data_IF_155273829724
#
_entry.id   IF_155273829724
#
_cell.length_a   1.000
_cell.length_b   1.000
_cell.length_c   1.000
_cell.angle_alpha   90.00
_cell.angle_beta   90.00
_cell.angle_gamma   90.00
#
_symmetry.space_group_name_H-M   'P 1'
#
loop_
_entity.id
_entity.type
_entity.pdbx_description
1 polymer ?
#
# COMPACT_ATOMS: atom_id res chain seq x y z
N UNK A 1 -8.55 -25.89 16.27
CA UNK A 1 -10.11 -25.63 16.61
C UNK A 1 -10.42 -24.68 15.29
N UNK A 2 -11.46 -25.37 14.66
CA UNK A 2 -12.25 -24.25 13.50
C UNK A 2 -13.39 -23.33 13.86
N UNK A 3 -13.25 -22.10 13.56
CA UNK A 3 -14.63 -21.46 14.27
C UNK A 3 -15.09 -20.84 13.01
N UNK A 4 -16.48 -21.11 12.57
CA UNK A 4 -17.52 -19.76 11.69
C UNK A 4 -17.96 -18.73 12.30
N UNK A 5 -17.73 -17.65 12.03
CA UNK A 5 -18.44 -16.74 11.81
C UNK A 5 -19.53 -15.98 10.88
N UNK A 6 -20.05 -14.77 10.70
CA UNK A 6 -21.09 -14.17 9.87
C UNK A 6 -20.02 -13.98 8.54
N UNK A 7 -19.00 -14.10 8.41
CA UNK A 7 -17.94 -13.79 7.84
C UNK A 7 -17.85 -15.28 6.31
N UNK A 8 -17.83 -16.17 7.51
CA UNK A 8 -17.58 -17.23 6.52
C UNK A 8 -18.49 -18.18 6.38
N UNK A 9 -20.16 -18.04 7.20
CA UNK A 9 -21.42 -18.58 6.93
C UNK A 9 -22.76 -17.63 7.38
N UNK A 10 -22.82 -17.63 5.74
CA UNK A 10 -24.19 -16.44 6.01
C UNK A 10 -25.17 -16.88 6.84
N UNK A 11 -25.56 -17.95 7.40
CA UNK A 11 -26.82 -18.59 8.18
C UNK A 11 -26.11 -17.54 9.31
N UNK A 12 -25.37 -17.21 9.84
CA UNK A 12 -24.72 -16.63 11.09
C UNK A 12 -24.91 -15.10 11.13
N UNK A 13 -25.53 -14.65 12.50
CA UNK A 13 -25.92 -13.17 12.17
C UNK A 13 -23.95 -12.54 13.13
N UNK A 14 -23.91 -11.62 13.01
CA UNK A 14 -22.72 -10.59 13.72
C UNK A 14 -22.97 -10.76 15.08
N UNK A 15 -21.51 -11.44 15.53
CA UNK A 15 -21.13 -11.71 17.21
C UNK A 15 -22.22 -13.07 17.51
N UNK A 16 -22.40 -13.88 16.44
CA UNK A 16 -22.62 -14.84 16.51
C UNK A 16 -21.39 -16.12 15.75
N UNK A 17 -21.01 -17.30 16.23
CA UNK A 17 -19.70 -18.01 16.24
C UNK A 17 -20.05 -19.56 16.12
N UNK A 18 -19.78 -20.52 15.09
CA UNK A 18 -20.30 -21.94 15.40
C UNK A 18 -18.61 -22.88 15.35
N UNK A 19 -18.62 -23.57 16.53
CA UNK A 19 -17.61 -24.13 16.46
C UNK A 19 -17.81 -25.25 15.43
N UNK A 20 -16.87 -25.73 14.37
CA UNK A 20 -17.21 -27.10 13.28
C UNK A 20 -16.31 -27.51 13.71
N UNK A 21 -15.23 -27.44 14.22
CA UNK A 21 -14.23 -29.16 15.20
C UNK A 21 -13.12 -28.23 15.71
N UNK A 22 -12.68 -29.38 16.63
CA UNK A 22 -12.02 -28.79 17.67
C UNK A 22 -10.42 -29.06 16.95
N UNK A 23 -10.20 -30.18 16.01
CA UNK A 23 -9.11 -29.56 15.03
C UNK A 23 -8.64 -28.63 14.76
N UNK A 24 -7.62 -28.49 14.58
CA UNK A 24 -6.57 -27.63 14.41
C UNK A 24 -5.50 -27.55 13.20
N UNK A 25 -6.47 -26.64 12.27
CA UNK A 25 -6.13 -26.86 10.76
C UNK A 25 -4.95 -25.98 10.80
N UNK A 26 -3.73 -25.92 10.29
CA UNK A 26 -2.65 -24.75 10.05
C UNK A 26 -3.32 -23.77 9.79
N UNK A 27 -3.08 -22.55 10.48
CA UNK A 27 -3.54 -21.11 10.46
C UNK A 27 -2.68 -20.40 8.83
N UNK A 28 -3.39 -20.52 7.79
CA UNK A 28 -3.39 -20.01 6.84
C UNK A 28 -3.40 -18.60 6.73
N UNK A 29 -2.57 -18.59 7.47
CA UNK A 29 -2.40 -16.64 7.98
C UNK A 29 -3.34 -16.31 6.74
N UNK A 30 -4.24 -15.17 7.00
CA UNK A 30 -5.13 -14.57 6.01
C UNK A 30 -4.06 -13.22 4.99
N UNK A 31 -3.24 -13.02 5.33
CA UNK A 31 -1.64 -12.31 5.50
C UNK A 31 -1.17 -12.63 3.83
N UNK A 32 -0.62 -11.76 3.36
CA UNK A 32 0.10 -11.62 2.38
C UNK A 32 1.59 -11.98 2.46
N UNK A 33 2.16 -12.82 2.35
CA UNK A 33 3.64 -13.78 2.22
C UNK A 33 4.73 -12.67 2.53
N UNK A 34 5.26 -12.53 3.05
CA UNK A 34 6.74 -11.67 3.21
C UNK A 34 7.25 -11.74 1.64
N UNK A 35 7.82 -12.24 1.31
CA UNK A 35 8.14 -12.31 -0.47
C UNK A 35 7.65 -12.09 -1.25
N UNK A 36 5.97 -12.04 -1.42
CA UNK A 36 4.87 -11.51 -2.08
C UNK A 36 5.18 -9.85 -1.56
N UNK A 37 4.98 -9.20 -0.10
CA UNK A 37 5.05 -8.23 -0.20
C UNK A 37 6.42 -7.57 -0.19
N UNK A 38 7.64 -8.05 -0.07
CA UNK A 38 8.92 -7.40 -0.51
C UNK A 38 8.65 -7.10 -2.40
N UNK A 39 8.63 -7.91 -2.97
CA UNK A 39 8.37 -7.82 -4.52
C UNK A 39 7.18 -6.96 -5.11
N UNK A 40 6.08 -7.02 -4.29
CA UNK A 40 5.52 -5.12 -4.64
C UNK A 40 5.96 -4.21 -4.01
N UNK A 41 6.21 -3.89 -2.87
CA UNK A 41 7.46 -3.03 -2.44
C UNK A 41 8.46 -2.63 -3.26
N UNK A 42 9.08 -3.36 -3.43
CA UNK A 42 10.45 -2.98 -4.58
C UNK A 42 9.74 -2.75 -6.14
N UNK A 43 8.62 -3.58 -6.93
CA UNK A 43 7.72 -2.96 -7.95
C UNK A 43 7.21 -1.42 -7.98
N UNK A 44 6.59 -1.36 -6.56
CA UNK A 44 6.51 -0.19 -6.93
C UNK A 44 7.58 1.09 -5.96
N UNK A 45 8.56 0.52 -6.11
CA UNK A 45 9.81 1.50 -5.45
C UNK A 45 9.85 2.20 -4.43
N UNK A 46 9.19 1.12 -3.46
CA UNK A 46 8.74 1.88 -2.11
C UNK A 46 8.24 3.38 -2.05
N UNK A 47 7.21 3.55 -2.88
CA UNK A 47 6.07 4.68 -2.77
C UNK A 47 4.97 4.12 -2.97
N UNK A 48 4.19 4.81 -2.35
CA UNK A 48 2.73 5.10 -2.69
C UNK A 48 2.09 5.02 -3.59
N UNK A 49 0.94 4.49 -4.70
CA UNK A 49 0.95 4.55 -5.96
C UNK A 49 -0.23 5.60 -6.42
N UNK A 50 -0.77 5.39 -4.92
CA UNK A 50 -1.88 7.17 -5.30
C UNK A 50 -0.89 8.69 -5.54
N UNK A 51 -0.47 8.65 -4.33
CA UNK A 51 0.22 9.55 -3.84
C UNK A 51 1.90 10.26 -3.78
N UNK A 52 2.47 9.08 -4.67
CA UNK A 52 4.28 9.09 -4.55
C UNK A 52 4.87 9.23 -3.10
N UNK A 53 4.10 9.15 -2.33
CA UNK A 53 5.09 9.34 -0.91
C UNK A 53 5.63 8.26 -1.00
N UNK A 54 6.84 8.07 0.41
CA UNK A 54 7.66 7.08 0.44
C UNK A 54 7.70 6.84 2.00
N UNK A 55 7.78 5.64 2.63
CA UNK A 55 7.68 5.30 3.83
C UNK A 55 9.06 5.84 4.63
N UNK A 56 8.62 6.82 5.50
CA UNK A 56 9.87 7.50 5.81
C UNK A 56 9.26 9.43 5.87
N UNK A 57 8.60 9.76 4.62
CA UNK A 57 8.33 10.91 4.56
C UNK A 57 6.94 11.52 5.63
N UNK A 58 7.00 12.36 5.96
CA UNK A 58 5.63 13.44 6.90
C UNK A 58 4.32 12.92 6.34
N UNK A 59 3.38 12.24 7.40
CA UNK A 59 2.05 12.35 7.40
C UNK A 59 1.60 13.55 6.58
N UNK A 60 0.75 13.44 5.54
CA UNK A 60 -0.06 14.98 5.51
C UNK A 60 -1.16 15.10 6.32
N UNK A 61 -1.67 13.70 7.02
CA UNK A 61 -2.68 14.17 7.63
C UNK A 61 -1.97 14.66 9.31
N UNK A 62 -1.11 13.85 9.65
CA UNK A 62 -0.12 14.25 11.26
C UNK A 62 1.04 14.41 11.06
N UNK A 63 1.93 15.83 11.16
CA UNK A 63 2.75 15.75 10.98
C UNK A 63 4.16 15.39 11.42
N UNK A 64 3.99 14.92 12.74
CA UNK A 64 4.58 14.59 14.11
C UNK A 64 4.95 12.83 13.80
N UNK A 65 4.31 12.45 12.38
CA UNK A 65 4.26 10.96 11.82
C UNK A 65 5.07 10.62 10.89
N UNK A 66 5.75 9.74 10.13
CA UNK A 66 6.08 9.26 9.48
C UNK A 66 5.28 8.82 8.57
N UNK A 67 4.82 8.30 7.40
CA UNK A 67 3.96 7.79 6.97
C UNK A 67 4.33 6.09 6.82
N UNK A 68 3.75 5.41 6.94
CA UNK A 68 3.35 3.40 6.95
C UNK A 68 3.05 3.23 5.56
N UNK A 69 4.16 2.14 4.80
CA UNK A 69 3.29 1.85 3.39
C UNK A 69 2.63 0.24 3.51
N UNK A 70 1.13 0.32 3.10
CA UNK A 70 0.43 -0.97 3.18
C UNK A 70 0.26 -1.50 2.05
N UNK A 71 0.03 -2.78 1.92
CA UNK A 71 -0.42 -3.66 0.73
C UNK A 71 -2.08 -3.54 0.68
N UNK A 72 -2.51 -2.90 -0.42
CA UNK A 72 -3.97 -2.76 -0.75
C UNK A 72 -4.13 -4.05 -1.58
N UNK A 73 -5.37 -4.12 -1.96
CA UNK A 73 -5.90 -4.91 -2.94
C UNK A 73 -6.31 -3.88 -4.36
N UNK A 74 -6.12 -4.26 -5.34
CA UNK A 74 -6.95 -3.06 -6.78
C UNK A 74 -8.56 -3.63 -6.35
N UNK A 75 -8.50 -5.30 -7.42
CA UNK A 75 -10.18 -5.57 -6.49
C UNK A 75 -10.12 -5.91 -5.37
N UNK A 76 -10.70 -5.61 -4.55
CA UNK A 76 -11.28 -5.78 -3.14
C UNK A 76 -11.21 -7.62 -3.03
N UNK A 77 -11.30 -7.97 -1.84
CA UNK A 77 -11.29 -9.59 -1.27
C UNK A 77 -12.40 -9.79 -1.64
N UNK A 78 -13.30 -8.88 -1.18
CA UNK A 78 -15.41 -8.93 -1.48
C UNK A 78 -15.32 -9.55 -2.38
N UNK A 79 -15.22 -8.89 -3.80
CA UNK A 79 -15.50 -8.64 -5.22
C UNK A 79 -14.50 -10.01 -5.39
N UNK A 80 -13.92 -10.73 -4.89
CA UNK A 80 -13.02 -11.65 -5.72
C UNK A 80 -11.59 -11.98 -5.89
N UNK A 81 -11.36 -10.63 -5.46
CA UNK A 81 -9.80 -10.39 -5.24
C UNK A 81 -8.71 -11.30 -4.70
N UNK A 82 -7.66 -11.49 -5.84
CA UNK A 82 -6.77 -12.29 -5.06
C UNK A 82 -5.30 -11.33 -4.65
N UNK A 83 -4.67 -12.57 -3.72
CA UNK A 83 -3.58 -11.81 -2.97
C UNK A 83 -2.35 -12.16 -3.78
N UNK A 84 -2.43 -12.12 -5.23
CA UNK A 84 -1.40 -12.70 -6.04
C UNK A 84 -0.59 -11.03 -5.89
N UNK A 85 0.31 -11.01 -6.43
CA UNK A 85 1.32 -9.75 -6.81
C UNK A 85 0.76 -8.67 -7.67
N UNK A 86 -0.43 -9.44 -8.83
CA UNK A 86 -0.59 -8.65 -9.79
C UNK A 86 -2.09 -7.45 -9.22
N UNK A 87 -2.79 -8.23 -8.18
CA UNK A 87 -3.89 -7.97 -7.75
C UNK A 87 -3.61 -6.72 -6.47
N UNK A 88 -2.42 -6.78 -5.79
CA UNK A 88 -1.84 -5.84 -4.82
C UNK A 88 -1.21 -4.39 -4.83
N UNK A 89 -1.11 -3.58 -4.20
CA UNK A 89 -1.11 -2.01 -4.70
C UNK A 89 -0.11 -1.92 -3.59
N UNK A 90 0.39 -0.65 -3.26
CA UNK A 90 1.51 0.33 -2.39
C UNK A 90 0.75 1.21 -1.82
N UNK A 91 -0.05 1.31 -0.93
CA UNK A 91 -0.67 2.87 -0.56
C UNK A 91 -0.16 3.18 1.00
N UNK A 92 -0.12 4.72 0.80
CA UNK A 92 0.24 5.29 2.56
C UNK A 92 -0.54 5.32 3.53
N UNK A 93 -0.51 5.19 4.74
CA UNK A 93 -1.31 5.32 5.87
C UNK A 93 -2.71 6.09 5.62
N UNK A 94 -2.11 7.67 5.09
CA UNK A 94 -3.38 8.32 4.69
C UNK A 94 -4.12 8.32 3.32
N UNK A 95 -3.26 7.64 2.52
CA UNK A 95 -4.55 6.63 1.23
C UNK A 95 -5.23 5.89 1.31
N UNK A 96 -4.85 5.12 2.40
CA UNK A 96 -5.06 3.60 2.88
C UNK A 96 -6.98 4.08 3.19
N UNK A 97 -6.62 5.30 3.98
CA UNK A 97 -7.90 5.57 5.01
C UNK A 97 -8.65 6.11 4.26
N UNK A 98 -8.26 6.47 2.89
CA UNK A 98 -9.48 7.23 2.36
C UNK A 98 -9.22 8.99 3.14
N UNK A 99 -8.49 8.90 3.37
CA UNK A 99 -8.47 10.54 4.22
C UNK A 99 -7.75 11.70 2.93
N UNK A 100 -7.33 11.66 2.31
CA UNK A 100 -6.55 12.34 1.51
C UNK A 100 -7.65 12.98 0.15
N UNK A 101 -7.93 14.52 0.44
CA UNK A 101 -7.89 14.87 -0.96
C UNK A 101 -6.63 15.26 -1.72
N UNK A 102 -5.95 14.20 -1.40
CA UNK A 102 -4.28 14.23 -2.35
C UNK A 102 -4.33 14.02 -3.37
N UNK A 103 -4.64 15.40 -4.52
CA UNK A 103 -4.45 15.11 -6.23
C UNK A 103 -3.40 14.09 -6.18
N UNK A 104 -3.69 12.53 -6.70
CA UNK A 104 -2.56 11.90 -7.37
C UNK A 104 -1.73 12.70 -8.57
N UNK A 105 -0.60 12.48 -7.72
CA UNK A 105 0.30 13.00 -9.29
C UNK A 105 0.16 12.26 -10.36
N UNK A 106 0.32 12.60 -11.82
CA UNK A 106 0.14 12.03 -13.18
C UNK A 106 1.04 10.42 -12.69
N UNK A 107 0.41 9.73 -14.00
CA UNK A 107 1.04 8.48 -13.62
C UNK A 107 3.08 8.53 -14.09
N UNK A 108 3.22 9.65 -15.38
CA UNK A 108 4.34 9.93 -15.48
C UNK A 108 5.03 10.38 -14.71
N UNK A 109 4.35 11.28 -13.59
CA UNK A 109 5.30 12.24 -12.63
C UNK A 109 5.50 10.55 -11.88
N UNK A 110 5.10 10.25 -11.16
CA UNK A 110 4.91 8.72 -10.24
C UNK A 110 6.16 7.81 -10.90
N UNK A 111 5.99 7.39 -12.39
CA UNK A 111 7.08 7.17 -12.90
C UNK A 111 8.34 7.55 -12.72
N UNK A 112 8.67 8.56 -13.17
CA UNK A 112 9.72 9.90 -12.83
C UNK A 112 10.42 9.58 -11.10
N UNK A 113 9.27 9.61 -10.52
CA UNK A 113 9.63 9.91 -8.96
C UNK A 113 10.35 8.63 -8.42
N UNK A 114 9.17 7.27 -8.99
CA UNK A 114 10.01 5.90 -8.71
C UNK A 114 11.40 6.19 -8.76
N UNK A 115 11.69 5.71 -10.08
CA UNK A 115 13.40 6.37 -10.64
C UNK A 115 14.27 7.24 -9.78
N UNK A 116 14.01 8.25 -9.78
CA UNK A 116 14.58 9.20 -8.89
C UNK A 116 15.34 8.67 -7.58
N UNK A 117 13.89 8.11 -6.55
CA UNK A 117 13.95 7.78 -5.32
C UNK A 117 14.87 6.45 -5.08
N UNK A 118 15.43 5.81 -6.42
CA UNK A 118 16.25 4.65 -6.15
C UNK A 118 17.54 5.14 -6.76
N UNK A 119 17.72 6.56 -7.21
CA UNK A 119 19.31 7.18 -7.32
C UNK A 119 19.89 7.62 -6.51
N UNK A 120 20.88 7.83 -6.56
CA UNK A 120 21.79 8.04 -5.24
C UNK A 120 21.75 9.94 -5.27
N UNK A 121 21.65 10.27 -4.08
CA UNK A 121 21.51 11.47 -3.49
C UNK A 121 21.85 12.61 -4.06
N UNK A 122 22.98 12.35 -4.81
CA UNK A 122 23.59 13.29 -5.61
C UNK A 122 22.78 13.80 -6.79
N UNK A 123 22.97 12.59 -7.66
CA UNK A 123 21.76 12.55 -8.66
C UNK A 123 20.47 13.00 -8.60
N UNK A 124 20.26 12.92 -7.67
CA UNK A 124 18.66 13.53 -7.48
C UNK A 124 18.39 15.02 -6.94
N UNK A 125 20.00 15.39 -6.17
CA UNK A 125 20.22 16.76 -5.77
C UNK A 125 19.94 17.61 -7.59
N UNK A 126 21.02 16.95 -8.42
CA UNK A 126 21.55 17.56 -9.80
C UNK A 126 20.06 17.55 -10.73
N UNK A 127 19.09 16.99 -10.76
CA UNK A 127 17.69 16.57 -11.24
C UNK A 127 17.32 18.03 -10.21
N UNK A 128 16.82 18.16 -9.12
CA UNK A 128 16.23 19.49 -8.41
C UNK A 128 16.73 20.60 -8.72
N UNK A 129 18.26 20.66 -8.45
CA UNK A 129 18.27 21.83 -9.19
C UNK A 129 18.17 22.49 -10.69
N UNK A 130 17.84 21.15 -11.51
CA UNK A 130 17.47 21.20 -13.05
C UNK A 130 16.47 22.41 -13.18
N UNK A 131 15.77 20.89 -12.41
CA UNK A 131 13.81 21.57 -12.14
C UNK A 131 14.00 22.78 -11.81
N UNK A 132 14.38 23.05 -11.19
CA UNK A 132 14.48 24.55 -10.35
C UNK A 132 14.50 25.58 -11.09
N UNK A 133 15.95 25.65 -11.90
CA UNK A 133 16.24 26.83 -12.45
C UNK A 133 15.14 26.60 -13.82
N UNK A 134 14.82 25.88 -13.97
CA UNK A 134 13.50 25.58 -15.07
C UNK A 134 12.14 26.54 -14.73
N UNK A 135 12.10 26.43 -13.41
CA UNK A 135 10.55 26.62 -13.04
C UNK A 135 10.65 28.09 -11.61
N UNK A 136 12.09 28.29 -11.18
CA UNK A 136 11.75 29.66 -10.61
C UNK A 136 12.59 30.55 -11.22
N UNK A 137 13.62 30.03 -12.17
CA UNK A 137 14.51 31.34 -12.91
C UNK A 137 13.92 31.76 -13.94
N UNK A 138 13.06 32.86 -13.49
CA UNK A 138 12.65 33.82 -13.94
C UNK A 138 12.97 35.26 -13.19
#
# INVERSE_FOLDING_TARGET
MQIHSHLDDPALKPGEYMLVSLERLPAFGRGIPAGVRTRVLERNGYTCQLCGAAGGDPDPTNPAQKIRLHLDHVLPVSQGGSSDEDNLRVLCSACNQGRANIQPASEGAKNLLMRLRKAPRAVQREVYEALKRRFEGS
#
